data_IF_320439417457
#
_entry.id   IF_320439417457
#
_cell.length_a   1.000
_cell.length_b   1.000
_cell.length_c   1.000
_cell.angle_alpha   90.00
_cell.angle_beta   90.00
_cell.angle_gamma   90.00
#
_symmetry.space_group_name_H-M   'P 1'
#
loop_
_entity.id
_entity.type
_entity.pdbx_description
1 polymer ?
#
# COMPACT_ATOMS: atom_id res chain seq x y z
N UNK A 1 -47.26 -35.12 -103.15
CA UNK A 1 -47.14 -33.57 -102.51
C UNK A 1 -45.98 -34.29 -101.33
N UNK A 2 -45.15 -33.23 -101.67
CA UNK A 2 -44.86 -32.66 -100.47
C UNK A 2 -43.55 -34.11 -99.61
N UNK A 3 -42.62 -34.11 -100.26
CA UNK A 3 -40.82 -34.61 -100.04
C UNK A 3 -40.83 -34.48 -98.28
N UNK A 4 -39.82 -35.01 -97.55
CA UNK A 4 -39.29 -35.06 -96.24
C UNK A 4 -38.07 -35.20 -96.61
N UNK A 5 -37.28 -34.31 -96.91
CA UNK A 5 -35.69 -34.06 -96.66
C UNK A 5 -35.35 -35.05 -95.60
N UNK A 6 -34.52 -36.16 -96.17
CA UNK A 6 -33.57 -36.82 -95.28
C UNK A 6 -32.41 -36.25 -94.98
N UNK A 7 -32.47 -35.60 -93.52
CA UNK A 7 -30.97 -34.42 -93.65
C UNK A 7 -30.29 -35.66 -93.03
N UNK A 8 -28.94 -35.66 -94.12
CA UNK A 8 -28.25 -36.16 -93.69
C UNK A 8 -27.19 -35.41 -92.95
N UNK A 9 -27.03 -36.36 -91.96
CA UNK A 9 -26.28 -35.15 -91.00
C UNK A 9 -24.50 -35.36 -91.96
N UNK A 10 -24.17 -33.76 -92.04
CA UNK A 10 -22.44 -33.72 -92.74
C UNK A 10 -21.82 -34.00 -91.31
N UNK A 11 -20.89 -34.89 -91.50
CA UNK A 11 -19.83 -34.52 -90.34
C UNK A 11 -19.40 -33.40 -89.84
N UNK A 12 -18.69 -33.22 -88.99
CA UNK A 12 -18.24 -32.39 -88.91
C UNK A 12 -16.69 -32.11 -89.79
N UNK A 13 -16.41 -30.62 -90.33
CA UNK A 13 -14.94 -30.38 -90.93
C UNK A 13 -14.19 -30.13 -90.94
N UNK A 14 -13.24 -30.98 -91.30
CA UNK A 14 -12.15 -29.95 -90.64
C UNK A 14 -11.31 -28.76 -90.61
N UNK A 15 -12.31 -27.70 -90.81
CA UNK A 15 -12.30 -26.00 -90.15
C UNK A 15 -13.08 -26.21 -89.01
N UNK A 16 -14.10 -27.11 -88.41
CA UNK A 16 -14.72 -27.34 -87.81
C UNK A 16 -13.83 -28.20 -86.51
N UNK A 17 -13.03 -28.87 -87.06
CA UNK A 17 -12.44 -29.56 -86.44
C UNK A 17 -10.86 -28.68 -85.49
N UNK A 18 -10.01 -28.00 -86.59
CA UNK A 18 -9.34 -27.27 -86.04
C UNK A 18 -9.74 -25.78 -85.00
N UNK A 19 -11.12 -25.17 -85.20
CA UNK A 19 -11.46 -24.73 -84.13
C UNK A 19 -11.79 -25.28 -82.83
N UNK A 20 -12.02 -26.66 -82.97
CA UNK A 20 -11.99 -27.34 -81.29
C UNK A 20 -11.08 -27.48 -81.26
N UNK A 21 -9.82 -28.07 -81.69
CA UNK A 21 -8.54 -28.13 -80.96
C UNK A 21 -7.89 -26.52 -80.67
N UNK A 22 -8.18 -25.37 -81.36
CA UNK A 22 -7.52 -24.13 -80.40
C UNK A 22 -8.52 -23.55 -79.59
N UNK A 23 -9.82 -24.21 -79.45
CA UNK A 23 -10.38 -23.81 -77.85
C UNK A 23 -10.00 -24.66 -76.66
N UNK A 24 -9.93 -26.21 -77.32
CA UNK A 24 -8.86 -26.74 -76.15
C UNK A 24 -7.92 -26.42 -75.63
N UNK A 25 -6.42 -26.07 -76.97
CA UNK A 25 -5.48 -25.41 -76.71
C UNK A 25 -5.83 -24.19 -75.51
N UNK A 26 -6.82 -23.26 -75.66
CA UNK A 26 -6.66 -22.39 -74.76
C UNK A 26 -7.49 -22.59 -73.15
N UNK A 27 -8.07 -23.46 -73.45
CA UNK A 27 -8.83 -24.05 -72.09
C UNK A 27 -7.20 -24.54 -71.00
N UNK A 28 -6.58 -24.99 -71.92
CA UNK A 28 -5.21 -26.04 -71.37
C UNK A 28 -4.33 -24.80 -71.04
N UNK A 29 -3.98 -23.59 -71.14
CA UNK A 29 -3.20 -22.98 -71.29
C UNK A 29 -4.10 -21.95 -69.67
N UNK A 30 -5.00 -21.97 -69.75
CA UNK A 30 -5.91 -21.32 -68.70
C UNK A 30 -5.34 -22.42 -67.71
N UNK A 31 -5.89 -23.35 -67.73
CA UNK A 31 -6.03 -24.34 -66.25
C UNK A 31 -4.40 -24.84 -65.94
N UNK A 32 -3.61 -24.36 -66.84
CA UNK A 32 -2.10 -24.63 -66.06
C UNK A 32 -1.41 -22.95 -65.54
N UNK A 33 -2.42 -22.20 -65.88
CA UNK A 33 -2.11 -20.92 -65.33
C UNK A 33 -2.92 -20.75 -63.64
N UNK A 34 -3.93 -21.74 -63.60
CA UNK A 34 -4.55 -21.86 -62.18
C UNK A 34 -3.83 -23.20 -61.47
N UNK A 35 -3.30 -23.83 -62.13
CA UNK A 35 -2.14 -24.75 -61.77
C UNK A 35 -1.15 -24.29 -60.62
N UNK A 36 -0.88 -22.93 -61.56
CA UNK A 36 0.43 -22.12 -60.95
C UNK A 36 0.21 -21.53 -59.74
N UNK A 37 -1.22 -21.41 -59.93
CA UNK A 37 -1.62 -20.24 -58.61
C UNK A 37 -1.65 -21.34 -57.38
N UNK A 38 -2.42 -22.64 -57.50
CA UNK A 38 -2.81 -23.68 -56.86
C UNK A 38 -1.48 -23.77 -55.74
N UNK A 39 0.14 -24.11 -56.72
CA UNK A 39 1.20 -24.31 -55.91
C UNK A 39 1.48 -23.29 -55.23
N UNK A 40 1.00 -21.63 -55.66
CA UNK A 40 1.39 -20.61 -54.56
C UNK A 40 0.74 -20.73 -53.82
N UNK A 41 -0.75 -20.91 -53.27
CA UNK A 41 -1.79 -21.26 -52.46
C UNK A 41 -1.36 -21.99 -51.55
N UNK A 42 -0.61 -23.54 -51.98
CA UNK A 42 -0.79 -24.91 -50.96
C UNK A 42 1.35 -23.87 -50.43
N UNK A 43 2.08 -23.48 -50.99
CA UNK A 43 3.16 -22.60 -49.93
C UNK A 43 2.65 -21.81 -49.21
N UNK A 44 1.58 -20.80 -48.87
CA UNK A 44 0.92 -19.91 -47.93
C UNK A 44 0.62 -20.87 -47.23
N UNK A 45 0.05 -21.80 -47.25
CA UNK A 45 -1.06 -22.67 -46.52
C UNK A 45 0.20 -23.08 -45.60
N UNK A 46 1.40 -23.91 -46.15
CA UNK A 46 2.54 -24.56 -45.46
C UNK A 46 3.36 -23.35 -44.35
N UNK A 47 2.97 -22.20 -44.54
CA UNK A 47 3.71 -20.97 -43.82
C UNK A 47 2.83 -20.72 -43.28
N UNK A 48 1.78 -20.73 -43.24
CA UNK A 48 0.35 -20.85 -41.89
C UNK A 48 0.89 -21.58 -41.09
N UNK A 49 0.62 -22.59 -42.09
CA UNK A 49 0.68 -24.08 -40.34
C UNK A 49 2.18 -23.43 -39.26
N UNK A 50 3.32 -23.87 -39.96
CA UNK A 50 4.70 -22.89 -39.65
C UNK A 50 4.20 -21.89 -38.49
N UNK A 51 3.94 -21.09 -39.10
CA UNK A 51 3.60 -19.69 -37.58
C UNK A 51 2.38 -20.23 -37.18
N UNK A 52 1.57 -21.08 -37.28
CA UNK A 52 0.20 -21.46 -35.89
C UNK A 52 1.32 -22.03 -35.24
N UNK A 53 1.96 -23.10 -35.36
CA UNK A 53 2.89 -23.86 -34.65
C UNK A 53 3.29 -23.21 -34.00
N UNK A 54 4.53 -21.85 -34.37
CA UNK A 54 5.28 -21.54 -33.52
C UNK A 54 4.51 -20.43 -32.44
N UNK A 55 3.15 -19.80 -32.71
CA UNK A 55 2.33 -18.97 -32.13
C UNK A 55 2.09 -19.87 -31.05
N UNK A 56 1.56 -21.47 -31.17
CA UNK A 56 1.11 -22.33 -30.08
C UNK A 56 2.24 -22.50 -29.01
N UNK A 57 3.46 -22.81 -29.41
CA UNK A 57 4.37 -22.79 -28.65
C UNK A 57 4.45 -21.89 -27.75
N UNK A 58 4.67 -20.57 -28.24
CA UNK A 58 5.28 -19.28 -27.60
C UNK A 58 3.78 -19.49 -26.21
N UNK A 59 2.34 -18.81 -27.12
CA UNK A 59 0.96 -19.17 -26.30
C UNK A 59 1.41 -20.24 -24.73
N UNK A 60 1.77 -21.59 -25.40
CA UNK A 60 1.78 -22.58 -24.40
C UNK A 60 2.87 -22.08 -22.96
N UNK A 61 4.15 -21.36 -23.74
CA UNK A 61 5.12 -20.41 -23.10
C UNK A 61 4.79 -20.13 -21.91
N UNK A 62 4.13 -18.92 -22.80
CA UNK A 62 3.44 -17.30 -22.15
C UNK A 62 2.48 -17.88 -20.91
N UNK A 63 1.54 -19.32 -21.55
CA UNK A 63 0.79 -19.27 -20.08
C UNK A 63 0.88 -19.98 -18.91
N UNK A 64 1.99 -20.96 -19.12
CA UNK A 64 3.01 -21.31 -18.26
C UNK A 64 3.63 -20.43 -17.25
N UNK A 65 4.89 -19.60 -17.79
CA UNK A 65 5.18 -18.76 -17.01
C UNK A 65 3.93 -17.85 -16.61
N UNK A 66 2.95 -17.21 -16.67
CA UNK A 66 2.09 -16.75 -16.01
C UNK A 66 1.34 -17.03 -15.35
N UNK A 67 1.29 -18.38 -14.91
CA UNK A 67 0.63 -19.43 -13.87
C UNK A 67 1.55 -19.77 -12.92
N UNK A 68 2.81 -19.94 -13.41
CA UNK A 68 3.76 -19.84 -12.55
C UNK A 68 3.77 -18.45 -11.38
N UNK A 69 3.64 -17.47 -11.91
CA UNK A 69 3.88 -16.05 -11.45
C UNK A 69 2.42 -15.50 -10.54
N UNK A 70 1.40 -16.11 -11.03
CA UNK A 70 0.08 -16.28 -10.48
C UNK A 70 0.65 -16.71 -8.64
N UNK A 71 1.34 -17.98 -9.25
CA UNK A 71 1.15 -19.17 -7.89
C UNK A 71 1.90 -18.40 -6.75
N UNK A 72 2.89 -17.65 -7.36
CA UNK A 72 4.23 -16.86 -6.44
C UNK A 72 3.51 -15.83 -5.70
N UNK A 73 2.44 -14.56 -6.50
CA UNK A 73 1.93 -13.99 -5.78
C UNK A 73 0.62 -14.30 -4.82
N UNK A 74 -0.11 -15.22 -5.56
CA UNK A 74 -0.75 -15.76 -4.16
C UNK A 74 -0.09 -16.32 -2.69
N UNK A 75 1.11 -17.38 -3.08
CA UNK A 75 1.99 -17.62 -1.70
C UNK A 75 2.32 -16.39 -0.89
N UNK A 76 2.76 -15.28 -1.74
CA UNK A 76 3.15 -13.85 -1.29
C UNK A 76 2.15 -13.26 -0.37
N UNK A 77 0.89 -12.93 -1.01
CA UNK A 77 -0.39 -12.72 -0.35
C UNK A 77 -0.66 -13.17 0.80
N UNK A 78 -0.84 -14.76 0.85
CA UNK A 78 -0.92 -15.10 2.23
C UNK A 78 0.18 -15.06 2.99
N UNK A 79 1.79 -14.87 2.52
CA UNK A 79 2.34 -14.68 3.86
C UNK A 79 2.37 -13.42 4.19
N UNK A 80 1.78 -12.48 3.35
CA UNK A 80 1.52 -10.97 3.81
C UNK A 80 0.31 -11.29 5.11
N UNK A 81 -0.79 -11.57 4.88
CA UNK A 81 -1.64 -12.44 5.54
C UNK A 81 -1.51 -11.88 7.03
N UNK A 82 -0.90 -13.71 6.73
CA UNK A 82 -0.23 -13.79 8.61
C UNK A 82 0.37 -12.58 9.17
N UNK A 83 1.22 -11.70 8.55
CA UNK A 83 2.07 -10.59 9.36
C UNK A 83 1.02 -9.52 9.08
N UNK A 84 0.18 -9.56 8.79
CA UNK A 84 -0.65 -7.94 9.29
C UNK A 84 -1.76 -8.52 10.00
N UNK A 85 -1.78 -9.98 9.96
CA UNK A 85 -2.87 -10.09 11.52
C UNK A 85 -1.86 -10.86 13.25
N UNK A 86 -0.51 -11.14 12.81
CA UNK A 86 0.76 -10.94 13.97
C UNK A 86 0.54 -9.15 14.31
N UNK A 87 0.71 -8.36 13.10
CA UNK A 87 1.11 -6.65 13.49
C UNK A 87 0.15 -6.59 14.44
N UNK A 88 -1.35 -6.75 13.76
CA UNK A 88 -2.75 -6.42 14.25
C UNK A 88 -2.39 -6.65 16.15
N UNK A 89 -2.24 -7.99 16.24
CA UNK A 89 -2.52 -8.57 17.42
C UNK A 89 -1.15 -7.94 18.23
N UNK A 90 -0.33 -7.93 17.84
CA UNK A 90 1.11 -6.79 18.91
C UNK A 90 0.45 -5.41 18.98
N UNK A 91 -0.32 -4.53 17.94
CA UNK A 91 -0.68 -3.28 18.09
C UNK A 91 -1.59 -3.01 19.64
N UNK A 92 -2.87 -4.46 19.78
CA UNK A 92 -3.62 -4.90 20.31
C UNK A 92 -3.23 -4.72 22.06
N UNK A 93 -2.32 -5.88 21.93
CA UNK A 93 -1.74 -5.57 23.34
C UNK A 93 -0.82 -4.60 23.64
N UNK A 94 0.01 -3.38 22.37
CA UNK A 94 0.65 -2.53 23.05
C UNK A 94 -0.25 -1.39 23.41
N UNK A 95 -1.63 -1.40 23.38
CA UNK A 95 -2.74 -0.20 23.39
C UNK A 95 -3.05 -0.63 24.70
N UNK A 96 -3.19 -1.71 25.50
CA UNK A 96 -3.69 -1.97 26.47
C UNK A 96 -2.86 -1.92 27.41
N UNK A 97 -1.45 -2.49 27.52
CA UNK A 97 -0.53 -2.28 28.26
C UNK A 97 -0.32 -0.77 27.92
N UNK A 98 -0.64 0.17 27.46
CA UNK A 98 -0.28 1.59 27.47
C UNK A 98 -1.49 2.25 28.51
N UNK A 99 -2.84 1.77 28.01
CA UNK A 99 -3.80 2.17 29.10
C UNK A 99 -3.72 1.77 30.39
N UNK A 100 -3.11 0.64 30.74
CA UNK A 100 -2.24 0.19 31.97
C UNK A 100 -1.47 0.70 32.43
N UNK A 101 -0.93 1.11 32.04
CA UNK A 101 0.80 2.16 32.54
C UNK A 101 0.24 3.44 32.81
N UNK A 102 -0.90 4.29 32.05
CA UNK A 102 -1.56 5.75 32.10
C UNK A 102 -2.37 5.05 33.46
N UNK A 103 -3.10 4.58 33.58
CA UNK A 103 -3.93 4.23 35.09
C UNK A 103 -2.99 3.54 35.72
N UNK A 104 -1.95 3.15 36.09
CA UNK A 104 -1.00 3.21 36.78
C UNK A 104 -0.05 4.21 37.56
N UNK A 105 0.42 5.10 36.52
CA UNK A 105 1.07 6.24 36.58
C UNK A 105 0.09 7.16 37.36
N UNK A 106 -1.31 7.61 37.31
CA UNK A 106 -2.34 8.26 37.23
C UNK A 106 -2.38 8.16 38.77
N UNK A 107 -2.47 6.69 39.29
CA UNK A 107 -2.58 6.26 40.57
C UNK A 107 -1.43 6.32 41.44
N UNK A 108 -0.20 6.39 41.12
CA UNK A 108 1.06 6.48 41.50
C UNK A 108 0.81 8.26 42.30
N UNK A 109 0.76 8.90 41.00
CA UNK A 109 0.54 10.25 41.28
C UNK A 109 -0.40 10.80 41.80
N UNK A 110 -1.51 10.10 42.37
CA UNK A 110 -2.48 10.58 43.25
C UNK A 110 -2.15 9.87 44.56
N UNK A 111 -1.62 8.90 44.87
CA UNK A 111 -0.93 8.69 45.87
C UNK A 111 0.10 9.41 46.55
N UNK A 112 0.81 9.92 45.61
CA UNK A 112 2.01 10.67 45.96
C UNK A 112 1.90 12.15 46.36
N UNK A 113 1.08 12.95 45.40
CA UNK A 113 0.00 13.98 45.92
C UNK A 113 -0.78 14.42 47.23
N UNK A 114 -1.49 12.72 47.35
CA UNK A 114 -2.05 13.18 48.66
C UNK A 114 -2.72 13.50 49.81
N UNK A 115 -1.52 13.89 49.87
CA UNK A 115 -0.93 14.38 51.67
C UNK A 115 -0.53 15.85 51.26
N UNK A 116 -0.43 16.32 50.10
CA UNK A 116 -0.23 17.59 49.44
C UNK A 116 -1.18 18.71 49.50
N UNK A 117 -1.31 20.10 50.42
CA UNK A 117 -2.20 20.99 50.15
C UNK A 117 -1.28 22.42 49.38
N UNK A 118 -2.06 22.68 48.46
CA UNK A 118 -1.17 23.78 47.72
C UNK A 118 -2.46 25.10 48.69
N UNK A 119 -2.05 26.00 48.87
CA UNK A 119 -2.04 27.33 49.47
C UNK A 119 -1.73 28.40 48.46
N UNK A 120 -3.08 29.10 47.72
CA UNK A 120 -2.90 29.97 46.97
C UNK A 120 -3.37 31.47 47.24
N UNK A 121 -2.96 32.91 46.57
CA UNK A 121 -2.90 33.87 47.51
C UNK A 121 -1.90 34.19 48.43
N UNK A 122 -0.62 33.82 48.85
CA UNK A 122 0.05 33.66 49.99
C UNK A 122 1.23 34.78 48.97
N UNK A 123 1.77 36.06 49.64
CA UNK A 123 2.56 36.92 49.02
C UNK A 123 3.60 36.48 49.06
N UNK A 124 4.90 36.20 47.62
CA UNK A 124 5.82 35.68 47.61
C UNK A 124 7.10 36.79 47.78
N UNK A 125 8.04 36.32 48.76
CA UNK A 125 9.10 37.06 48.84
C UNK A 125 10.93 36.55 48.34
N UNK A 126 11.25 37.69 48.27
CA UNK A 126 12.50 37.11 47.61
C UNK A 126 13.31 36.38 48.38
N UNK A 127 14.16 35.64 47.57
CA UNK A 127 15.08 34.46 48.44
C UNK A 127 14.43 33.69 49.73
N UNK A 128 12.66 33.45 49.23
CA UNK A 128 12.58 32.21 50.33
C UNK A 128 12.87 31.08 50.69
N UNK A 129 13.50 31.16 52.10
CA UNK A 129 13.95 29.29 52.07
C UNK A 129 12.58 28.35 53.07
N UNK A 130 13.00 27.36 52.53
CA UNK A 130 11.87 26.48 53.04
C UNK A 130 11.17 26.93 54.46
N UNK A 131 11.87 27.22 55.46
CA UNK A 131 11.53 27.68 56.42
C UNK A 131 10.36 28.75 56.67
N UNK A 132 10.92 29.68 55.97
CA UNK A 132 9.83 31.10 55.45
C UNK A 132 8.70 30.50 55.23
N UNK A 133 9.19 29.73 54.65
CA UNK A 133 7.85 29.44 52.87
C UNK A 133 6.94 28.32 53.98
N UNK A 134 7.33 27.78 55.20
CA UNK A 134 6.55 26.89 56.32
C UNK A 134 5.99 27.85 57.08
N UNK A 135 6.93 29.19 57.70
CA UNK A 135 6.19 30.13 58.89
C UNK A 135 4.96 30.82 58.05
N UNK A 136 5.15 31.28 56.56
CA UNK A 136 3.95 31.88 56.07
C UNK A 136 2.78 31.31 55.89
N UNK A 137 2.63 29.70 55.83
CA UNK A 137 1.77 29.08 55.64
C UNK A 137 1.15 28.77 57.16
N UNK A 138 1.82 28.62 58.02
CA UNK A 138 1.46 28.76 59.87
C UNK A 138 0.50 30.40 59.97
N UNK A 139 1.38 31.38 59.35
CA UNK A 139 0.84 32.60 59.82
C UNK A 139 -0.69 32.72 59.01
N UNK A 140 -0.78 31.97 57.67
CA UNK A 140 -1.69 32.19 57.11
C UNK A 140 -3.18 31.19 57.51
N UNK A 141 -2.63 30.25 57.91
CA UNK A 141 -3.40 29.01 58.99
C UNK A 141 -4.55 30.55 60.36
N UNK A 142 -3.73 30.72 60.75
CA UNK A 142 -3.85 31.33 62.31
C UNK A 142 -4.54 32.64 61.68
N UNK A 143 -4.24 33.39 60.78
CA UNK A 143 -4.83 34.86 60.10
C UNK A 143 -6.29 34.73 59.35
N UNK A 144 -6.13 33.86 58.37
CA UNK A 144 -7.16 33.73 57.08
C UNK A 144 -8.21 32.29 57.71
N UNK A 145 -7.57 31.09 57.86
CA UNK A 145 -8.44 30.15 58.25
C UNK A 145 -8.90 30.02 59.88
N UNK A 146 -8.21 30.85 60.88
CA UNK A 146 -8.56 31.24 61.82
C UNK A 146 -8.60 29.78 63.04
N UNK A 147 -7.54 29.21 62.90
CA UNK A 147 -7.18 27.90 63.51
C UNK A 147 -6.53 28.66 64.65
N UNK A 148 -6.50 27.44 65.62
CA UNK A 148 -5.93 27.99 67.15
C UNK A 148 -4.74 28.01 66.92
N UNK A 149 -4.06 28.47 68.05
CA UNK A 149 -2.14 27.92 67.74
C UNK A 149 -2.05 27.10 68.24
N UNK A 150 -2.66 26.21 69.28
CA UNK A 150 -2.73 25.01 69.65
C UNK A 150 -2.27 23.64 68.27
N UNK A 151 -3.63 24.27 67.75
CA UNK A 151 -4.08 23.62 66.58
C UNK A 151 -2.49 23.34 65.44
N UNK A 152 -2.34 24.39 65.17
CA UNK A 152 -1.59 24.46 64.01
C UNK A 152 -0.18 24.13 64.71
N UNK A 153 0.54 24.63 65.83
CA UNK A 153 1.74 24.25 66.46
C UNK A 153 1.89 22.73 66.42
N UNK A 154 0.76 21.98 66.59
CA UNK A 154 0.58 20.38 66.41
C UNK A 154 0.71 19.46 64.78
N UNK A 155 0.94 20.66 64.54
CA UNK A 155 0.83 20.23 62.93
C UNK A 155 2.24 19.98 61.91
N UNK A 156 2.80 18.78 61.59
CA UNK A 156 3.81 18.39 61.32
C UNK A 156 3.90 18.58 59.62
N UNK A 157 4.91 19.22 59.31
CA UNK A 157 5.12 19.43 57.96
C UNK A 157 6.40 18.67 57.49
N UNK A 158 5.93 18.36 56.52
CA UNK A 158 7.17 17.30 56.01
C UNK A 158 8.13 18.18 55.00
N UNK A 159 7.49 18.98 54.21
CA UNK A 159 7.89 20.36 53.52
C UNK A 159 7.30 20.83 52.63
N UNK A 160 7.54 22.45 52.88
CA UNK A 160 7.06 23.24 52.36
C UNK A 160 7.82 24.09 51.14
N UNK A 161 7.15 24.39 50.33
CA UNK A 161 7.97 25.42 49.21
C UNK A 161 6.94 25.93 48.36
N UNK A 162 7.12 27.22 48.06
CA UNK A 162 6.34 27.64 46.62
C UNK A 162 6.24 26.77 45.62
N UNK A 163 5.55 26.80 44.66
CA UNK A 163 4.98 26.20 43.61
C UNK A 163 4.97 27.40 42.60
N UNK A 164 6.26 27.22 41.42
CA UNK A 164 7.39 27.82 40.29
C UNK A 164 8.55 28.24 40.32
N UNK A 165 8.72 28.67 39.05
CA UNK A 165 10.19 28.41 38.91
C UNK A 165 10.84 29.05 39.61
N UNK A 166 11.71 28.51 40.57
CA UNK A 166 13.31 29.51 41.90
C UNK A 166 14.12 30.07 40.25
N UNK A 167 13.72 31.56 40.32
CA UNK A 167 14.98 32.58 39.78
C UNK A 167 16.20 32.07 40.02
N UNK A 168 16.60 30.97 39.31
CA UNK A 168 18.04 31.15 39.24
C UNK A 168 18.46 31.55 37.83
N UNK A 169 18.76 32.79 38.73
CA UNK A 169 19.66 34.09 37.17
C UNK A 169 20.82 32.85 37.08
N UNK A 170 21.38 33.32 35.74
CA UNK A 170 21.98 32.99 34.71
C UNK A 170 22.98 31.48 35.24
N UNK A 171 23.16 30.61 34.17
CA UNK A 171 24.12 30.10 33.45
C UNK A 171 24.02 29.99 31.93
N UNK A 172 24.98 30.93 31.33
CA UNK A 172 24.49 31.37 30.16
C UNK A 172 25.59 30.13 29.62
N UNK A 173 25.10 29.34 28.41
CA UNK A 173 25.89 29.19 27.35
C UNK A 173 25.36 29.40 25.82
N UNK A 174 26.35 30.63 25.45
CA UNK A 174 25.90 30.60 23.95
C UNK A 174 26.23 29.70 23.43
N UNK A 175 25.78 29.23 22.11
CA UNK A 175 25.58 27.72 21.40
C UNK A 175 25.27 28.02 20.08
N UNK A 176 25.66 29.43 19.82
CA UNK A 176 25.54 28.88 17.81
C UNK A 176 26.55 28.75 16.91
N UNK A 177 26.37 28.01 16.74
CA UNK A 177 26.72 26.45 15.87
C UNK A 177 26.04 25.84 14.83
N UNK A 178 26.17 26.62 13.73
CA UNK A 178 25.31 25.50 12.55
C UNK A 178 26.47 24.36 11.68
N UNK A 179 26.03 23.98 10.90
CA UNK A 179 26.46 23.30 9.34
C UNK A 179 26.50 21.47 9.95
N UNK A 180 25.63 21.18 9.08
CA UNK A 180 26.08 20.09 7.90
C UNK A 180 26.61 18.66 8.93
N UNK A 181 26.44 17.80 8.03
CA UNK A 181 27.30 16.49 7.42
C UNK A 181 25.72 15.55 6.67
N UNK A 182 25.64 15.78 5.57
CA UNK A 182 25.25 14.25 4.51
C UNK A 182 24.20 13.63 4.55
#
# INVERSE_FOLDING_TARGET
>A
MEGKTGHHKMGPTNADIIAMLGKIDLKLNDMDSRLKTLEGLEKKIDNFDKDLKKLWAHMDTVTKDTRDKVDRVENKIDSVGVDIERAKRKILDLEKDNSKLREDMNYVQSQSMRNNLIFGNIPEEPNETPIKCEQLVRDFMLEKLKLSREAVAAMKFKRAHMMGHKNTTSRGTTGNGGEERH
#
